data_IF_134200569810
#
_entry.id   IF_134200569810
#
_cell.length_a   1.000
_cell.length_b   1.000
_cell.length_c   1.000
_cell.angle_alpha   90.00
_cell.angle_beta   90.00
_cell.angle_gamma   90.00
#
_symmetry.space_group_name_H-M   'P 1'
#
loop_
_entity.id
_entity.type
_entity.pdbx_description
1 polymer ?
#
# COMPACT_ATOMS: atom_id res chain seq x y z
N UNK A 1 -9.77 3.62 -21.36
CA UNK A 1 -9.97 2.71 -20.41
C UNK A 1 -9.57 2.44 -19.39
N UNK A 2 -9.48 2.50 -17.86
CA UNK A 2 -8.80 1.80 -17.15
C UNK A 2 -8.79 0.24 -17.29
N UNK A 3 -7.65 -0.24 -17.21
CA UNK A 3 -6.57 -1.80 -17.11
C UNK A 3 -7.54 -2.69 -15.62
N UNK A 4 -8.09 -3.60 -16.06
CA UNK A 4 -8.69 -4.62 -15.67
C UNK A 4 -7.95 -4.80 -13.22
N UNK A 5 -6.40 -4.77 -14.00
CA UNK A 5 -5.78 -4.99 -12.85
C UNK A 5 -5.27 -4.01 -12.17
N UNK A 6 -5.48 -2.79 -12.73
CA UNK A 6 -5.69 -1.48 -11.68
C UNK A 6 -6.97 -1.48 -11.09
N UNK A 7 -8.07 -1.50 -12.10
CA UNK A 7 -8.88 -1.38 -10.93
C UNK A 7 -9.20 -2.18 -10.31
N UNK A 8 -8.81 -3.66 -10.40
CA UNK A 8 -8.88 -4.52 -8.79
C UNK A 8 -8.35 -4.12 -7.92
N UNK A 9 -6.90 -3.82 -8.07
CA UNK A 9 -6.33 -3.61 -7.16
C UNK A 9 -6.10 -2.59 -6.31
N UNK A 10 -6.97 -1.06 -7.04
CA UNK A 10 -7.32 0.05 -6.13
C UNK A 10 -8.21 -0.17 -5.23
N UNK A 11 -9.46 -1.13 -5.82
CA UNK A 11 -10.60 -1.78 -5.18
C UNK A 11 -9.97 -2.33 -3.93
N UNK A 12 -9.02 -3.45 -3.89
CA UNK A 12 -8.43 -4.03 -2.84
C UNK A 12 -7.99 -3.00 -2.08
N UNK A 13 -7.25 -2.21 -1.94
CA UNK A 13 -6.77 -1.02 -1.22
C UNK A 13 -7.77 -0.70 -0.40
N UNK A 14 -8.78 -0.04 -1.61
CA UNK A 14 -9.91 1.00 -0.86
C UNK A 14 -10.59 -0.02 0.62
N UNK A 15 -11.16 -1.38 0.29
CA UNK A 15 -11.64 -1.90 1.09
C UNK A 15 -11.01 -2.24 2.15
N UNK A 16 -9.47 -2.42 1.78
CA UNK A 16 -8.54 -2.92 3.19
C UNK A 16 -8.76 -1.50 4.26
N UNK A 17 -8.84 -0.89 3.60
CA UNK A 17 -8.55 0.93 4.26
C UNK A 17 -9.36 0.84 5.14
N UNK A 18 -10.79 0.68 4.30
CA UNK A 18 -11.72 0.67 4.72
C UNK A 18 -12.36 0.38 6.05
N UNK A 19 -12.11 -1.09 6.04
CA UNK A 19 -11.83 -2.34 7.12
C UNK A 19 -11.28 -1.71 8.14
N UNK A 20 -9.66 -1.31 8.08
CA UNK A 20 -8.88 -0.81 9.05
C UNK A 20 -9.61 0.53 9.35
N UNK A 21 -10.72 1.46 9.32
CA UNK A 21 -10.88 2.41 9.64
C UNK A 21 -11.99 1.88 10.93
N UNK A 22 -12.70 1.05 10.05
CA UNK A 22 -14.19 0.56 10.64
C UNK A 22 -13.87 0.11 11.86
N UNK A 23 -12.58 -0.88 12.33
CA UNK A 23 -12.27 -1.78 13.55
C UNK A 23 -11.56 -0.81 14.31
N UNK A 24 -10.94 -0.01 13.80
CA UNK A 24 -9.36 1.25 14.81
C UNK A 24 -10.83 2.32 15.51
N UNK A 25 -11.84 2.55 14.79
CA UNK A 25 -12.92 3.39 14.90
C UNK A 25 -12.32 4.82 15.82
N UNK A 26 -10.90 5.40 15.47
CA UNK A 26 -10.68 6.67 15.87
C UNK A 26 -10.00 5.94 17.82
N UNK A 27 -9.88 4.95 18.00
CA UNK A 27 -9.95 4.19 19.28
C UNK A 27 -8.21 3.41 19.74
N UNK A 28 -7.47 4.29 19.97
CA UNK A 28 -5.69 3.22 20.05
C UNK A 28 -6.39 2.11 21.26
N UNK A 29 -7.42 2.18 21.46
CA UNK A 29 -7.48 0.64 22.79
C UNK A 29 -7.93 -0.49 21.47
N UNK A 30 -8.72 -0.21 20.69
CA UNK A 30 -8.79 -1.35 19.62
C UNK A 30 -8.12 -1.91 18.84
N UNK A 31 -7.15 -1.19 18.82
CA UNK A 31 -5.48 -1.64 18.32
C UNK A 31 -4.71 -2.80 19.70
N UNK A 32 -4.55 -2.18 21.12
CA UNK A 32 -3.38 -1.98 21.96
C UNK A 32 -4.22 -3.25 22.90
N UNK A 33 -5.63 -3.43 22.60
CA UNK A 33 -6.19 -4.05 24.01
C UNK A 33 -7.00 -5.18 23.35
N UNK A 34 -7.65 -5.12 22.34
CA UNK A 34 -8.45 -6.02 21.91
C UNK A 34 -8.02 -6.60 20.71
N UNK A 35 -7.53 -8.24 21.15
CA UNK A 35 -6.93 -8.78 19.85
C UNK A 35 -7.68 -9.18 18.62
N UNK A 36 -8.61 -9.41 18.92
CA UNK A 36 -9.72 -9.66 17.47
C UNK A 36 -9.08 -8.42 16.33
N UNK A 37 -9.30 -6.53 16.82
CA UNK A 37 -9.81 -5.89 16.18
C UNK A 37 -8.09 -5.93 16.17
N UNK A 38 -7.15 -5.77 16.46
CA UNK A 38 -5.52 -5.70 16.32
C UNK A 38 -5.60 -6.98 15.18
N UNK A 39 -5.70 -8.04 15.35
CA UNK A 39 -5.69 -9.35 14.15
C UNK A 39 -6.31 -8.42 12.79
N UNK A 40 -7.12 -7.65 12.67
CA UNK A 40 -8.16 -7.72 11.82
C UNK A 40 -7.43 -5.84 10.78
N UNK A 41 -7.02 -5.53 11.93
CA UNK A 41 -6.29 -4.10 11.91
C UNK A 41 -5.17 -4.29 10.58
N UNK A 42 -4.37 -5.27 11.22
CA UNK A 42 -3.18 -5.24 10.91
C UNK A 42 -3.15 -6.39 9.35
N UNK A 43 -4.17 -7.39 9.54
CA UNK A 43 -4.11 -8.03 8.37
C UNK A 43 -4.43 -7.01 7.20
N UNK A 44 -5.56 -6.08 7.31
CA UNK A 44 -6.39 -5.17 6.56
C UNK A 44 -4.99 -4.48 6.00
N UNK A 45 -4.18 -3.86 6.83
CA UNK A 45 -2.99 -3.28 6.27
C UNK A 45 -2.36 -4.18 5.43
N UNK A 46 -1.46 -5.44 5.51
CA UNK A 46 -0.84 -5.99 5.11
C UNK A 46 -1.04 -6.63 3.78
N UNK A 47 -2.62 -6.54 3.34
CA UNK A 47 -3.55 -6.53 2.36
C UNK A 47 -3.19 -5.16 1.45
N UNK A 48 -3.52 -4.39 2.04
CA UNK A 48 -3.52 -2.87 1.55
C UNK A 48 -1.89 -2.66 0.52
N UNK A 49 -0.85 -3.30 1.42
CA UNK A 49 0.44 -3.18 1.58
C UNK A 49 0.89 -4.30 0.07
N UNK A 50 0.53 -5.15 -0.32
CA UNK A 50 0.45 -6.04 -0.82
C UNK A 50 -0.31 -5.90 -2.44
N UNK A 51 -1.32 -5.42 -2.51
CA UNK A 51 -2.16 -4.65 -3.37
C UNK A 51 -1.43 -3.62 -3.88
N UNK A 52 -0.92 -2.23 -3.14
CA UNK A 52 -0.05 -1.80 -3.46
C UNK A 52 1.29 -2.37 -4.47
N UNK A 53 1.90 -3.13 -3.80
CA UNK A 53 3.19 -3.73 -4.54
C UNK A 53 2.65 -4.37 -5.88
N UNK A 54 1.83 -5.05 -5.50
CA UNK A 54 1.31 -5.98 -6.87
C UNK A 54 1.05 -5.08 -7.74
N UNK A 55 0.27 -3.98 -8.32
CA UNK A 55 -0.32 -3.06 -8.62
C UNK A 55 1.14 -1.99 -9.08
N UNK A 56 2.11 -1.67 -8.47
CA UNK A 56 3.11 -1.10 -8.55
C UNK A 56 4.21 -2.17 -9.77
N UNK A 57 3.96 -3.58 -9.50
CA UNK A 57 4.82 -4.53 -10.59
C UNK A 57 4.01 -4.53 -11.52
N UNK A 58 3.17 -4.84 -11.26
CA UNK A 58 1.91 -4.64 -12.74
C UNK A 58 2.60 -3.45 -13.74
N UNK A 59 2.59 -1.94 -13.50
CA UNK A 59 2.86 -1.24 -13.64
C UNK A 59 3.76 -1.15 -14.78
N UNK A 60 4.88 -1.50 -13.59
CA UNK A 60 6.64 -1.71 -14.19
C UNK A 60 6.47 -2.53 -15.43
N UNK A 61 5.76 -3.22 -15.49
CA UNK A 61 5.78 -4.58 -16.79
C UNK A 61 5.15 -3.77 -17.56
N UNK A 62 3.85 -2.93 -17.71
CA UNK A 62 3.04 -2.70 -18.76
C UNK A 62 3.90 -1.08 -19.60
N UNK A 63 4.68 -0.75 -18.59
CA UNK A 63 5.60 0.35 -19.12
C UNK A 63 6.79 0.16 -20.08
N UNK A 64 7.04 -1.29 -18.83
CA UNK A 64 8.07 -1.56 -19.98
C UNK A 64 9.25 -0.99 -19.55
N UNK A 65 9.52 -0.55 -17.95
CA UNK A 65 10.12 0.52 -17.42
C UNK A 65 11.37 -0.58 -16.29
N UNK A 66 11.82 -1.48 -16.48
CA UNK A 66 12.31 -2.58 -15.82
C UNK A 66 12.04 -3.66 -15.27
N UNK A 67 12.93 -4.53 -14.35
CA UNK A 67 12.76 -5.84 -13.99
C UNK A 67 12.84 -5.62 -12.31
N UNK A 68 12.03 -5.41 -11.90
CA UNK A 68 12.36 -5.09 -10.62
C UNK A 68 12.81 -6.49 -9.63
N UNK A 69 14.07 -6.44 -9.04
CA UNK A 69 14.09 -7.87 -8.57
C UNK A 69 13.61 -8.08 -6.92
N UNK A 70 12.99 -7.00 -6.36
CA UNK A 70 12.22 -7.25 -5.11
C UNK A 70 10.89 -6.12 -4.82
N UNK A 71 10.33 -6.14 -4.19
CA UNK A 71 8.70 -4.95 -4.12
C UNK A 71 9.76 -3.75 -3.79
N UNK A 72 10.68 -3.30 -3.45
CA UNK A 72 10.72 -1.99 -3.35
C UNK A 72 11.21 -1.04 -4.56
N UNK A 73 11.99 -1.77 -4.99
CA UNK A 73 12.52 -1.84 -6.58
C UNK A 73 11.42 -1.08 -7.57
N UNK A 74 10.32 -1.58 -7.38
CA UNK A 74 8.98 -1.69 -8.15
C UNK A 74 8.60 -0.02 -7.84
N UNK A 75 8.45 0.35 -6.82
CA UNK A 75 8.47 2.12 -6.49
C UNK A 75 9.72 2.87 -6.93
N UNK A 76 10.91 2.19 -6.74
CA UNK A 76 11.92 2.74 -7.14
C UNK A 76 11.63 3.01 -8.66
N UNK A 77 11.53 2.57 -9.36
CA UNK A 77 11.73 2.56 -11.47
C UNK A 77 10.07 3.04 -11.35
N UNK A 78 9.11 3.39 -10.83
CA UNK A 78 8.11 4.08 -10.55
C UNK A 78 8.79 5.48 -10.48
N UNK A 79 9.72 5.76 -9.55
CA UNK A 79 10.02 7.07 -9.22
C UNK A 79 10.91 7.89 -10.50
N UNK A 80 11.75 6.92 -10.71
CA UNK A 80 12.56 7.13 -12.04
C UNK A 80 11.96 7.16 -13.20
N UNK A 81 11.02 6.40 -13.76
CA UNK A 81 10.98 6.36 -14.59
C UNK A 81 8.64 6.59 -15.04
N UNK A 82 8.14 7.11 -14.12
CA UNK A 82 6.87 6.90 -13.97
C UNK A 82 6.13 8.51 -13.37
N UNK A 83 7.21 8.96 -12.76
CA UNK A 83 6.95 10.25 -12.10
C UNK A 83 6.38 10.47 -11.23
N UNK A 84 6.35 9.21 -10.17
CA UNK A 84 5.46 9.20 -8.85
C UNK A 84 6.75 9.93 -7.63
N UNK A 85 6.43 10.74 -6.92
CA UNK A 85 6.44 11.65 -6.32
C UNK A 85 7.99 11.28 -5.26
N UNK A 86 8.92 10.99 -5.39
CA UNK A 86 9.82 10.61 -4.66
C UNK A 86 9.73 10.83 -3.05
N UNK A 87 9.14 11.56 -2.61
CA UNK A 87 8.55 11.64 -1.21
C UNK A 87 7.60 10.55 -0.57
N UNK A 88 6.43 10.42 -2.05
CA UNK A 88 5.54 9.16 -1.61
C UNK A 88 6.20 7.99 -1.82
N UNK A 89 7.17 7.61 -2.82
CA UNK A 89 7.68 6.57 -3.48
C UNK A 89 8.79 6.29 -1.96
N UNK A 90 9.22 7.23 -1.25
CA UNK A 90 9.83 6.62 -0.22
C UNK A 90 9.11 6.40 1.21
N UNK A 91 7.45 6.72 1.27
CA UNK A 91 6.41 6.23 2.64
C UNK A 91 6.18 4.60 1.76
N UNK A 92 6.18 4.72 0.37
CA UNK A 92 5.29 3.13 0.29
C UNK A 92 6.72 2.60 0.36
N UNK A 93 7.91 2.42 0.15
CA UNK A 93 9.24 1.64 0.57
C UNK A 93 8.81 1.15 1.61
N UNK A 94 8.48 2.34 2.66
CA UNK A 94 8.85 2.11 4.41
C UNK A 94 7.47 0.96 4.71
N UNK A 95 6.08 1.07 4.10
CA UNK A 95 4.97 -0.04 4.15
C UNK A 95 5.52 -1.82 3.41
N UNK A 96 6.55 -1.25 2.19
CA UNK A 96 6.53 -3.30 2.25
C UNK A 96 7.94 -3.33 3.35
N UNK A 97 8.82 -2.71 3.98
CA UNK A 97 9.29 -2.97 5.44
C UNK A 97 8.13 -3.40 6.16
N UNK A 98 7.18 -2.97 6.72
CA UNK A 98 5.90 -2.85 7.43
C UNK A 98 5.40 -4.65 7.13
N UNK A 99 5.11 -4.55 5.70
CA UNK A 99 4.45 -5.30 5.35
C UNK A 99 5.02 -6.85 5.81
N UNK A 100 6.43 -6.79 5.46
CA UNK A 100 7.10 -8.09 5.58
C UNK A 100 7.42 -8.42 7.47
N UNK A 101 7.51 -7.75 8.07
CA UNK A 101 7.82 -8.10 9.55
C UNK A 101 5.90 -8.04 9.74
N UNK A 102 4.91 -8.16 9.58
CA UNK A 102 3.62 -8.33 9.82
C UNK A 102 3.50 -9.64 9.38
N UNK A 103 4.33 -10.41 8.35
CA UNK A 103 4.38 -11.60 7.94
C UNK A 103 4.52 -12.46 8.65
N UNK A 104 6.20 -12.02 8.70
CA UNK A 104 7.30 -12.82 9.07
C UNK A 104 7.69 -13.21 10.65
N UNK A 105 7.46 -12.06 11.01
CA UNK A 105 7.77 -11.80 12.52
C UNK A 105 6.60 -11.08 13.75
N UNK A 106 5.28 -11.10 13.32
CA UNK A 106 4.24 -10.44 13.96
C UNK A 106 4.15 -10.99 15.47
N UNK A 107 4.41 -11.33 16.11
CA UNK A 107 4.77 -11.27 17.76
C UNK A 107 5.72 -10.29 18.14
N UNK A 108 6.42 -10.05 16.94
CA UNK A 108 7.44 -9.28 17.63
C UNK A 108 6.77 -7.58 16.91
N UNK A 109 5.87 -7.30 16.12
CA UNK A 109 5.21 -6.15 15.41
C UNK A 109 5.28 -5.12 16.59
N UNK A 110 5.87 -3.53 16.18
CA UNK A 110 5.45 -2.55 17.61
C UNK A 110 4.24 -2.30 17.01
N UNK A 111 3.22 -2.20 18.04
CA UNK A 111 2.24 -1.59 18.05
C UNK A 111 2.14 -0.54 17.52
N UNK A 112 2.88 0.36 18.37
CA UNK A 112 2.62 2.02 18.02
C UNK A 112 3.44 2.97 16.96
N UNK A 113 3.99 1.56 16.12
CA UNK A 113 4.22 1.55 14.72
C UNK A 113 2.62 1.22 13.89
N UNK A 114 1.99 0.52 13.94
CA UNK A 114 1.06 0.36 13.51
C UNK A 114 0.15 1.15 13.77
N UNK A 115 -0.19 1.75 14.87
CA UNK A 115 -0.92 2.91 15.68
C UNK A 115 -0.68 4.42 14.17
N UNK A 116 0.80 4.61 14.34
CA UNK A 116 1.74 5.42 13.31
C UNK A 116 0.68 5.21 12.04
N UNK A 117 0.92 4.43 11.37
CA UNK A 117 0.61 4.23 10.17
C UNK A 117 -0.95 4.24 9.74
N UNK A 118 -1.60 3.72 10.99
CA UNK A 118 -3.32 4.10 11.37
C UNK A 118 -3.93 5.07 11.18
N UNK A 119 -3.33 6.40 11.73
CA UNK A 119 -3.84 7.53 11.94
C UNK A 119 -2.79 8.82 10.99
N UNK A 120 -2.07 8.34 10.52
CA UNK A 120 -1.30 9.80 9.74
C UNK A 120 -0.69 8.66 8.10
N UNK A 121 -0.74 7.66 7.89
CA UNK A 121 -0.25 7.40 6.56
C UNK A 121 -0.66 6.30 5.82
N UNK A 122 -2.52 6.24 6.78
CA UNK A 122 -3.43 5.52 5.26
C UNK A 122 -3.24 6.26 4.16
N UNK A 123 -3.28 7.46 4.13
CA UNK A 123 -3.34 8.65 2.57
C UNK A 123 -2.11 7.86 2.23
N UNK A 124 -1.08 7.36 2.19
CA UNK A 124 0.00 7.22 1.38
C UNK A 124 -0.56 6.08 0.43
N UNK A 125 -1.45 5.47 0.76
CA UNK A 125 -2.28 4.67 -0.14
C UNK A 125 -2.86 5.20 -1.06
N UNK A 126 -3.75 5.74 -0.66
CA UNK A 126 -4.87 6.70 -1.23
C UNK A 126 -4.06 7.79 -1.98
N UNK A 127 -3.07 8.09 -2.06
CA UNK A 127 -2.14 9.14 -3.27
C UNK A 127 -1.63 7.99 -3.97
N UNK A 128 -1.20 7.22 -3.39
CA UNK A 128 -0.72 6.39 -4.69
C UNK A 128 -2.03 5.47 -5.98
N UNK A 129 -3.15 4.85 -4.91
CA UNK A 129 -4.10 4.80 -5.96
C UNK A 129 -4.23 6.06 -7.27
N UNK A 130 -4.51 7.17 -6.19
CA UNK A 130 -4.72 8.39 -7.30
C UNK A 130 -3.76 8.53 -8.67
N UNK A 131 -2.37 8.75 -8.06
CA UNK A 131 -1.74 8.60 -8.86
C UNK A 131 -1.04 7.42 -10.27
N UNK A 132 -1.93 6.50 -9.65
CA UNK A 132 -1.99 5.05 -10.81
C UNK A 132 -3.39 5.41 -11.20
N UNK A 133 -4.27 6.10 -11.13
CA UNK A 133 -5.30 6.69 -11.94
C UNK A 133 -5.14 7.08 -13.23
N UNK A 134 -4.33 8.19 -12.72
CA UNK A 134 -3.63 9.37 -13.96
C UNK A 134 -2.39 8.74 -14.48
N UNK A 135 -1.93 7.92 -14.04
CA UNK A 135 -0.75 7.03 -14.69
C UNK A 135 -1.46 6.44 -15.95
N UNK A 136 -2.61 5.70 -15.50
CA UNK A 136 -3.31 4.67 -16.72
C UNK A 136 -3.92 5.46 -17.65
N UNK A 137 -4.54 6.75 -17.74
CA UNK A 137 -4.92 7.83 -18.45
C UNK A 137 -4.12 8.30 -19.04
N UNK A 138 -2.96 8.63 -19.05
CA UNK A 138 -1.13 8.89 -19.28
C UNK A 138 -0.50 8.17 -19.96
N UNK A 139 -1.04 6.98 -20.06
CA UNK A 139 -0.38 5.92 -20.75
C UNK A 139 -1.48 5.64 -21.76
N UNK A 140 -2.82 5.72 -21.94
CA UNK A 140 -3.64 5.59 -23.01
C UNK A 140 -3.33 6.65 -24.12
N UNK A 141 -2.84 7.91 -23.81
CA UNK A 141 -2.47 8.90 -24.87
C UNK A 141 -1.16 8.33 -25.72
N UNK A 142 -0.36 7.49 -25.32
CA UNK A 142 0.74 6.99 -26.20
C UNK A 142 0.17 6.25 -27.15
#
# INVERSE_FOLDING_TARGET
>A
MADDVVLNKTGIIERCLQRVREEYDGDPANLHDDITKQDAIVLNLQRACQAAIDLAMHLVREHEIGVPQESREAFALLEEHGHLDPDLSRRLMRMVGFRNVAIHEYQTLNLDIVQSIVEDHLTDFTQFTEWVLKTDGFRREE
#
